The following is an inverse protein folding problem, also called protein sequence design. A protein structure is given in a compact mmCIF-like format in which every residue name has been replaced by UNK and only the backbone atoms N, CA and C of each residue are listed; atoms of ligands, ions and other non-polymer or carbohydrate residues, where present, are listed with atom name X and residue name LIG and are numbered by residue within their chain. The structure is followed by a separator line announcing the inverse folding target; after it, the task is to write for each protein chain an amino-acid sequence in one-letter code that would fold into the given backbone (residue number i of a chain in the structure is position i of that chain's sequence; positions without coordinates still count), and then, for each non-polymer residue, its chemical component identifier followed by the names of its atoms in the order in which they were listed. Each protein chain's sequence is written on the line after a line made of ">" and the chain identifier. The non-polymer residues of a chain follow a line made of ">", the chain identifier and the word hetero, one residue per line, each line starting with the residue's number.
data_IF_295784679881
#
_entry.id   IF_295784679881
#
_cell.length_a   1.000
_cell.length_b   1.000
_cell.length_c   1.000
_cell.angle_alpha   90.00
_cell.angle_beta   90.00
_cell.angle_gamma   90.00
#
_symmetry.space_group_name_H-M   'P 1'
#
loop_
_entity.id
_entity.type
_entity.pdbx_description
1 polymer ?
#
# COMPACT_ATOMS: atom_id res chain seq x y z
N UNK A 1 0.11 3.87 12.62
CA UNK A 1 -1.57 4.49 11.61
C UNK A 1 -1.95 3.90 10.36
N UNK A 2 -1.36 3.85 9.38
CA UNK A 2 -1.85 3.09 8.28
C UNK A 2 -2.28 1.77 8.56
N UNK A 3 -1.65 1.08 8.94
CA UNK A 3 -2.14 -0.63 9.73
C UNK A 3 -3.31 -0.55 10.32
N UNK A 4 -3.35 -0.09 11.71
CA UNK A 4 -4.80 0.68 12.15
C UNK A 4 -5.97 1.05 11.01
N UNK A 5 -5.56 1.64 9.72
CA UNK A 5 -6.50 2.29 8.86
C UNK A 5 -6.78 1.08 7.85
N UNK A 6 -5.93 0.28 7.55
CA UNK A 6 -6.27 -1.04 6.46
C UNK A 6 -7.12 -1.76 7.11
N UNK A 7 -6.58 -2.20 8.14
CA UNK A 7 -7.24 -3.23 8.99
C UNK A 7 -8.71 -2.94 9.21
N UNK A 8 -9.22 -1.92 9.60
CA UNK A 8 -11.23 -1.21 9.74
C UNK A 8 -11.50 -1.22 8.31
N UNK A 9 -10.29 -0.98 7.11
CA UNK A 9 -11.63 -0.72 6.27
C UNK A 9 -11.40 -2.29 5.19
N UNK A 10 -10.58 -3.25 6.13
CA UNK A 10 -11.39 -5.17 5.87
C UNK A 10 -10.26 -5.46 5.08
N UNK A 11 -8.65 -5.18 4.70
CA UNK A 11 -8.09 -5.19 3.93
C UNK A 11 -7.24 -6.62 5.32
N UNK A 12 -6.82 -7.73 4.93
CA UNK A 12 -6.26 -8.93 5.97
C UNK A 12 -4.88 -8.50 6.29
N UNK A 13 -4.35 -9.34 7.60
CA UNK A 13 -2.60 -9.28 7.88
C UNK A 13 -1.69 -8.93 6.84
N UNK A 14 -1.74 -9.72 6.07
CA UNK A 14 -0.96 -9.97 4.59
C UNK A 14 -1.29 -8.74 4.16
N UNK A 15 -2.08 -8.44 3.59
CA UNK A 15 -2.14 -7.26 3.25
C UNK A 15 -1.90 -5.66 3.97
N UNK A 16 -2.01 -5.85 4.93
CA UNK A 16 -1.89 -4.65 5.57
C UNK A 16 -0.61 -4.52 5.89
N UNK A 17 0.18 -5.86 6.41
CA UNK A 17 1.91 -5.78 6.33
C UNK A 17 2.80 -5.44 4.72
N UNK A 18 1.80 -5.78 4.03
CA UNK A 18 2.31 -5.15 2.46
C UNK A 18 2.35 -3.97 2.25
N UNK A 19 1.25 -3.15 2.16
CA UNK A 19 0.54 -1.60 2.29
C UNK A 19 2.00 -0.96 3.05
N UNK A 20 1.93 -1.15 4.43
CA UNK A 20 2.94 -0.82 5.72
C UNK A 20 4.59 -0.77 4.86
N UNK A 21 4.59 -1.72 4.47
CA UNK A 21 6.06 -2.05 3.40
C UNK A 21 6.09 -1.17 2.36
N UNK A 22 5.48 -0.90 1.67
CA UNK A 22 4.99 -0.18 0.65
C UNK A 22 5.10 1.45 0.92
N UNK A 23 4.65 2.12 1.80
CA UNK A 23 4.64 2.96 1.57
C UNK A 23 6.26 3.30 3.27
N UNK A 24 6.33 2.32 3.51
CA UNK A 24 7.59 2.78 4.27
C UNK A 24 9.45 2.79 3.19
N UNK A 25 8.95 1.77 2.10
CA UNK A 25 10.26 1.93 0.92
C UNK A 25 9.96 3.22 0.13
N UNK A 26 8.56 3.50 -0.08
CA UNK A 26 8.31 5.08 -0.31
C UNK A 26 8.81 6.18 0.63
N UNK A 27 8.83 6.25 1.21
CA UNK A 27 9.26 6.98 2.30
C UNK A 27 10.74 7.41 2.25
N UNK A 28 11.43 5.77 2.12
CA UNK A 28 12.84 5.56 2.32
C UNK A 28 13.43 5.78 1.22
N UNK A 29 12.64 5.88 -0.25
CA UNK A 29 13.21 6.04 -1.54
C UNK A 29 13.23 7.72 -1.62
N UNK A 30 12.14 8.67 -1.27
CA UNK A 30 12.16 9.93 -0.97
C UNK A 30 13.37 10.62 -0.16
N UNK A 31 13.77 9.96 1.24
CA UNK A 31 14.32 10.56 1.63
C UNK A 31 16.06 10.72 1.18
N UNK A 32 16.25 8.74 0.44
CA UNK A 32 17.88 8.60 0.03
C UNK A 32 17.61 9.65 -1.37
N UNK A 33 16.54 9.57 -2.14
CA UNK A 33 17.11 9.76 -3.68
C UNK A 33 16.21 11.16 -3.29
N UNK A 34 15.33 11.68 -3.16
CA UNK A 34 14.94 13.13 -3.61
C UNK A 34 15.76 13.73 -2.67
N UNK A 35 16.11 13.65 -1.47
CA UNK A 35 16.75 14.27 -0.18
C UNK A 35 18.10 14.18 -0.05
N UNK A 36 18.64 12.99 -0.63
CA UNK A 36 20.09 12.85 -0.69
C UNK A 36 20.70 12.46 0.90
N UNK A 37 19.65 12.27 1.58
CA UNK A 37 19.88 12.03 2.91
C UNK A 37 19.68 13.40 4.05
N UNK A 38 18.98 14.33 3.38
CA UNK A 38 19.14 15.33 4.34
C UNK A 38 17.98 15.74 5.17
N UNK A 39 17.61 16.02 6.43
CA UNK A 39 16.86 15.31 7.65
C UNK A 39 15.98 16.66 7.52
N UNK A 40 16.27 17.59 6.85
CA UNK A 40 15.15 18.64 7.00
C UNK A 40 14.31 19.03 5.88
N UNK A 41 14.03 17.86 4.88
CA UNK A 41 13.07 18.17 3.77
C UNK A 41 11.70 18.00 4.63
N UNK A 42 10.64 18.33 3.90
CA UNK A 42 9.37 18.05 4.07
C UNK A 42 8.69 17.07 3.46
N UNK A 43 7.83 15.95 3.50
CA UNK A 43 7.28 14.99 3.13
C UNK A 43 5.80 15.03 3.33
N UNK A 44 4.74 15.03 2.70
CA UNK A 44 3.82 15.00 2.94
C UNK A 44 3.01 13.57 2.10
N UNK A 45 2.00 13.21 3.41
CA UNK A 45 1.42 11.96 3.25
C UNK A 45 -0.01 11.97 3.41
N UNK A 46 -0.96 12.18 2.66
CA UNK A 46 -2.29 11.50 2.21
C UNK A 46 -2.91 10.61 1.95
N UNK A 47 -3.40 10.26 3.14
CA UNK A 47 -4.30 8.83 2.94
C UNK A 47 -6.06 9.07 2.78
N UNK A 48 -6.72 8.40 2.13
CA UNK A 48 -7.97 8.68 1.86
C UNK A 48 -8.93 7.77 1.03
N UNK A 49 -9.91 7.31 1.59
CA UNK A 49 -10.67 6.39 0.80
C UNK A 49 -11.63 7.29 -0.12
N UNK A 50 -11.46 6.59 -1.77
CA UNK A 50 -12.19 6.83 -3.10
C UNK A 50 -13.55 6.28 -2.56
N UNK A 51 -14.76 6.77 -1.75
CA UNK A 51 -15.75 6.33 -2.26
C UNK A 51 -16.70 5.58 -3.50
N UNK A 52 -15.75 6.34 -4.35
CA UNK A 52 -16.55 5.23 -5.74
C UNK A 52 -16.41 3.89 -6.06
N UNK A 53 -17.16 2.98 -6.22
CA UNK A 53 -17.27 1.60 -6.65
C UNK A 53 -16.26 1.32 -8.12
N UNK A 54 -14.87 0.51 -8.02
CA UNK A 54 -14.89 -0.06 -6.37
C UNK A 54 -14.04 0.71 -5.37
N UNK A 55 -14.54 0.54 -4.07
CA UNK A 55 -14.35 1.36 -2.94
C UNK A 55 -12.56 1.19 -2.97
N UNK A 56 -11.76 2.44 -3.19
CA UNK A 56 -10.48 2.17 -2.66
C UNK A 56 -9.65 3.17 -1.82
N UNK A 57 -8.41 2.23 -1.41
CA UNK A 57 -7.60 2.80 -0.33
C UNK A 57 -6.43 4.30 -1.26
N UNK A 58 -6.46 5.18 -1.17
CA UNK A 58 -5.85 6.38 -1.63
C UNK A 58 -4.79 6.78 -0.95
N UNK A 59 -3.54 6.52 -1.39
CA UNK A 59 -2.14 6.99 -0.55
C UNK A 59 -1.37 8.29 -1.82
N UNK A 60 -1.04 9.47 -0.56
CA UNK A 60 -0.17 9.70 -1.73
C UNK A 60 0.73 10.60 -1.30
N UNK A 61 1.70 10.47 -1.40
CA UNK A 61 3.27 10.90 -0.52
C UNK A 61 4.16 12.06 -1.97
N UNK A 62 4.26 13.37 -0.97
CA UNK A 62 4.77 14.22 -1.84
C UNK A 62 5.56 15.23 -0.93
N UNK A 63 6.80 14.99 -1.95
CA UNK A 63 7.87 15.63 -1.34
C UNK A 63 8.53 17.37 -2.00
N UNK A 64 9.63 18.35 -1.56
CA UNK A 64 10.50 19.01 -2.37
C UNK A 64 12.15 18.32 -2.80
N UNK A 65 12.02 17.20 -2.84
CA UNK A 65 13.41 17.02 -3.04
C UNK A 65 13.71 17.01 -4.53
N UNK A 66 14.50 16.24 -5.02
CA UNK A 66 15.23 16.58 -6.90
C UNK A 66 14.11 15.60 -7.54
N UNK A 67 13.96 16.33 -8.51
CA UNK A 67 12.84 15.59 -9.28
C UNK A 67 13.53 14.68 -10.12
N UNK A 68 13.01 13.46 -10.46
CA UNK A 68 13.59 12.88 -10.99
C UNK A 68 12.73 12.38 -12.81
N UNK A 69 13.20 11.48 -13.78
CA UNK A 69 12.10 11.11 -14.93
C UNK A 69 11.23 10.03 -14.41
N UNK A 70 10.06 10.31 -13.85
CA UNK A 70 9.13 8.97 -13.79
C UNK A 70 9.08 7.95 -14.83
N UNK A 71 9.69 7.92 -15.80
CA UNK A 71 10.16 6.85 -16.86
C UNK A 71 11.71 6.61 -16.69
N UNK A 72 12.22 6.47 -15.78
CA UNK A 72 13.46 6.11 -15.43
C UNK A 72 13.62 5.70 -13.71
N UNK A 73 12.42 5.56 -13.39
CA UNK A 73 12.09 4.60 -11.94
C UNK A 73 11.62 3.72 -12.64
N UNK A 74 12.45 2.45 -12.53
CA UNK A 74 12.35 1.68 -13.06
C UNK A 74 13.01 0.29 -11.69
N UNK A 75 11.67 -0.65 -11.43
CA UNK A 75 12.13 -1.63 -10.55
C UNK A 75 13.41 -2.49 -11.37
N UNK A 76 14.33 -2.85 -10.45
CA UNK A 76 15.45 -3.23 -10.66
C UNK A 76 15.31 -4.46 -10.69
N UNK A 77 15.74 -5.88 -12.04
CA UNK A 77 16.17 -6.62 -12.46
C UNK A 77 16.18 -7.42 -10.22
N UNK A 78 15.15 -8.57 -10.43
CA UNK A 78 15.48 -9.24 -8.93
C UNK A 78 16.61 -10.09 -8.80
N UNK A 79 17.58 -9.82 -9.74
CA UNK A 79 18.74 -11.38 -10.43
C UNK A 79 19.58 -10.23 -9.83
N UNK A 80 19.82 -8.87 -9.68
CA UNK A 80 20.88 -8.10 -9.12
C UNK A 80 20.46 -7.47 -7.46
N UNK A 81 20.80 -8.72 -6.92
CA UNK A 81 20.65 -8.58 -5.14
C UNK A 81 21.54 -7.86 -4.41
N UNK A 82 21.35 -6.58 -4.54
CA UNK A 82 22.27 -5.46 -4.11
C UNK A 82 20.86 -4.94 -3.07
N UNK A 83 21.32 -4.34 -1.76
CA UNK A 83 20.83 -3.86 -0.54
C UNK A 83 19.96 -2.47 -1.56
N UNK A 84 18.97 -2.45 -1.19
CA UNK A 84 18.04 -1.41 -2.16
C UNK A 84 17.48 -1.15 -3.13
N UNK A 85 17.08 -2.11 -3.83
CA UNK A 85 16.62 -2.11 -5.44
C UNK A 85 15.21 -2.35 -5.56
N UNK A 86 14.51 -3.27 -4.15
CA UNK A 86 13.39 -4.26 -4.41
C UNK A 86 11.99 -2.86 -4.45
N UNK A 87 12.11 -1.79 -3.78
CA UNK A 87 11.22 -1.53 -3.27
C UNK A 87 10.35 -0.43 -3.95
N UNK A 88 10.73 -0.04 -5.64
CA UNK A 88 9.76 -0.09 -6.89
C UNK A 88 8.77 -1.11 -6.76
N UNK A 89 9.36 -2.65 -7.08
CA UNK A 89 8.57 -3.47 -7.62
C UNK A 89 7.82 -4.01 -6.46
N UNK A 90 8.16 -3.76 -5.20
CA UNK A 90 7.34 -4.13 -4.11
C UNK A 90 5.83 -3.56 -4.26
N UNK A 91 6.31 -2.22 -4.46
CA UNK A 91 5.08 -1.11 -4.69
C UNK A 91 4.06 -1.23 -5.62
N UNK A 92 4.69 -1.86 -6.63
CA UNK A 92 3.70 -1.85 -7.85
C UNK A 92 3.23 -3.45 -7.54
N UNK A 93 4.05 -4.72 -7.02
CA UNK A 93 3.69 -5.70 -7.03
C UNK A 93 1.98 -5.45 -6.01
N UNK A 94 2.20 -4.43 -4.69
CA UNK A 94 0.98 -5.06 -3.80
C UNK A 94 0.03 -4.15 -3.71
N UNK A 95 -0.16 -3.13 -4.34
CA UNK A 95 -0.80 -1.80 -5.00
C UNK A 95 -1.51 -1.95 -6.41
N UNK A 96 -2.87 -1.58 -6.78
CA UNK A 96 -3.49 -1.77 -7.98
C UNK A 96 -2.94 -1.08 -9.24
N UNK A 97 -2.82 0.87 -8.15
CA UNK A 97 -1.91 1.64 -9.24
C UNK A 97 -0.72 1.90 -8.29
N UNK A 98 0.44 2.65 -9.31
CA UNK A 98 1.65 2.94 -8.59
C UNK A 98 2.32 4.40 -9.08
N UNK A 99 1.44 5.40 -9.13
CA UNK A 99 2.34 6.69 -10.02
C UNK A 99 3.00 7.42 -10.01
N UNK A 100 4.44 7.71 -10.69
CA UNK A 100 5.47 8.84 -10.34
C UNK A 100 4.58 10.08 -11.45
N UNK A 101 4.84 11.42 -10.26
CA UNK A 101 4.40 12.58 -11.13
C UNK A 101 5.67 13.47 -10.43
N UNK A 102 6.03 14.32 -11.65
CA UNK A 102 6.83 15.87 -11.06
C UNK A 102 5.98 17.15 -10.84
N UNK A 103 6.26 17.32 -9.48
CA UNK A 103 5.86 18.40 -8.84
C UNK A 103 5.80 19.98 -9.61
N UNK A 104 5.16 21.05 -9.84
CA UNK A 104 5.41 22.36 -9.66
C UNK A 104 5.58 22.88 -9.17
N UNK A 105 6.51 23.98 -8.32
CA UNK A 105 8.15 23.98 -8.83
C UNK A 105 9.08 22.78 -8.64
N UNK A 106 8.91 22.14 -7.71
CA UNK A 106 9.93 20.88 -7.55
C UNK A 106 9.16 19.99 -6.62
N UNK A 107 10.10 18.65 -6.65
CA UNK A 107 9.81 17.36 -5.74
C UNK A 107 8.83 16.47 -6.74
N UNK A 108 8.26 15.36 -6.18
CA UNK A 108 7.71 14.82 -6.71
C UNK A 108 6.56 14.02 -5.76
N UNK A 109 5.51 13.29 -7.23
CA UNK A 109 4.27 13.23 -5.83
C UNK A 109 3.91 11.34 -6.66
N UNK A 110 4.24 10.80 -5.56
CA UNK A 110 3.50 9.35 -5.98
C UNK A 110 2.51 8.28 -5.55
N UNK A 111 1.11 8.48 -6.28
CA UNK A 111 0.42 8.03 -5.87
C UNK A 111 0.13 6.34 -6.24
N UNK A 112 -0.47 5.54 -4.75
CA UNK A 112 -0.30 4.29 -4.51
C UNK A 112 -1.78 4.17 -4.12
N UNK A 113 -2.92 3.30 -5.28
CA UNK A 113 -4.25 2.78 -4.74
C UNK A 113 -4.20 1.32 -4.84
N UNK A 114 -4.82 0.65 -4.01
CA UNK A 114 -5.69 -0.37 -3.38
C UNK A 114 -7.16 -0.42 -3.25
N UNK A 115 -7.47 -1.38 -3.99
CA UNK A 115 -8.80 -1.47 -3.96
C UNK A 115 -9.29 -2.16 -2.83
N UNK A 116 -10.23 -1.87 -2.00
CA UNK A 116 -10.77 -2.02 -0.52
C UNK A 116 -11.46 -3.46 -1.11
N UNK A 117 -11.35 -4.33 -0.44
CA UNK A 117 -12.13 -5.71 -0.27
C UNK A 117 -13.35 -5.38 0.18
N UNK A 118 -14.66 -5.70 -0.55
CA UNK A 118 -15.86 -5.59 -0.21
C UNK A 118 -15.96 -6.75 0.26
N UNK A 119 -16.50 -5.97 1.54
CA UNK A 119 -16.52 -7.76 2.52
C UNK A 119 -16.93 -8.94 1.86
N UNK A 120 -15.89 -9.96 2.32
CA UNK A 120 -16.04 -11.61 1.93
C UNK A 120 -17.62 -11.35 2.55
N UNK A 121 -18.68 -12.04 1.23
CA UNK A 121 -19.59 -12.50 2.32
C UNK A 121 -19.76 -13.58 3.40
N UNK A 122 -19.96 -13.22 4.36
CA UNK A 122 -19.51 -14.09 5.91
C UNK A 122 -20.46 -15.54 5.13
N UNK A 123 -19.58 -16.51 4.86
CA UNK A 123 -19.42 -17.86 4.95
C UNK A 123 -19.82 -18.27 5.91
N UNK A 124 -21.33 -18.39 6.10
CA UNK A 124 -22.03 -19.22 7.40
C UNK A 124 -21.43 -20.37 7.52
N UNK A 125 -20.34 -20.78 8.31
CA UNK A 125 -20.61 -21.87 9.21
C UNK A 125 -21.46 -22.40 9.88
N UNK A 126 -22.14 -22.73 8.68
CA UNK A 126 -23.34 -23.49 9.58
C UNK A 126 -22.52 -24.70 10.40
N UNK A 127 -22.63 -24.64 11.36
CA UNK A 127 -22.76 -25.64 12.81
C UNK A 127 -24.01 -25.82 12.93
N UNK A 128 -24.87 -26.47 12.38
CA UNK A 128 -26.51 -27.29 12.95
C UNK A 128 -26.23 -28.47 12.59
N UNK A 129 -25.47 -29.17 13.46
CA UNK A 129 -26.00 -31.20 13.30
C UNK A 129 -26.19 -30.87 14.68
N UNK A 130 -27.63 -30.80 15.50
CA UNK A 130 -28.62 -31.53 16.10
C UNK A 130 -29.02 -32.43 15.14
N UNK A 131 -29.22 -33.72 15.72
CA UNK A 131 -30.32 -34.95 15.40
C UNK A 131 -30.38 -35.84 16.70
N UNK A 132 -32.07 -35.46 17.21
CA UNK A 132 -31.70 -36.24 18.50
C UNK A 132 -32.31 -37.70 18.14
N UNK A 133 -31.67 -38.73 18.95
CA UNK A 133 -32.25 -39.94 19.15
C UNK A 133 -32.79 -40.65 20.36
N UNK A 134 -33.86 -40.49 20.76
CA UNK A 134 -34.83 -41.24 21.77
C UNK A 134 -34.38 -42.68 22.16
N UNK A 135 -34.06 -42.99 23.48
CA UNK A 135 -34.54 -44.46 24.01
C UNK A 135 -34.20 -45.01 25.21
N UNK A 136 -35.85 -44.90 25.46
CA UNK A 136 -36.26 -45.52 27.00
C UNK A 136 -36.75 -47.02 26.29
N UNK A 137 -36.66 -47.54 27.50
CA UNK A 137 -37.69 -47.51 28.24
C UNK A 137 -36.93 -47.67 29.78
#
# INVERSE_FOLDING_TARGET
>A
MLTSLSERLGFDDVETGHLALAVDEALANVIRHGYEGATDGHIWLTVRVKEQPPRRLHIEIEDLGRQVDPDQINPRDLDDVRPGGLGVHLMREVTDTCEFQRRTPTGMRLVLEKTIPTARSSGRHDQNAGTPENGSP
#
